data_IF_797194405033
#
_entry.id   IF_797194405033
#
_cell.length_a   1.000
_cell.length_b   1.000
_cell.length_c   1.000
_cell.angle_alpha   90.00
_cell.angle_beta   90.00
_cell.angle_gamma   90.00
#
_symmetry.space_group_name_H-M   'P 1'
#
loop_
_entity.id
_entity.type
_entity.pdbx_description
1 polymer ?
#
# COMPACT_ATOMS: atom_id res chain seq x y z
N UNK A 1 17.34 -19.79 -32.74
CA UNK A 1 18.37 -19.72 -32.87
C UNK A 1 18.69 -18.29 -33.78
N UNK A 2 19.27 -17.30 -32.58
CA UNK A 2 19.89 -16.02 -32.79
C UNK A 2 20.36 -15.89 -31.74
N UNK A 3 22.21 -16.02 -32.15
CA UNK A 3 22.97 -15.47 -31.50
C UNK A 3 23.13 -13.72 -31.79
N UNK A 4 23.23 -13.10 -30.56
CA UNK A 4 24.41 -12.11 -30.59
C UNK A 4 25.30 -11.31 -29.46
N UNK A 5 26.66 -11.67 -29.62
CA UNK A 5 27.58 -11.03 -28.67
C UNK A 5 27.00 -9.75 -28.57
N UNK A 6 27.63 -9.24 -27.59
CA UNK A 6 28.67 -8.12 -27.50
C UNK A 6 29.40 -8.10 -26.18
N UNK A 7 30.65 -7.95 -26.09
CA UNK A 7 31.59 -7.71 -25.09
C UNK A 7 32.09 -5.68 -25.21
N UNK A 8 31.89 -5.24 -23.66
CA UNK A 8 32.77 -4.24 -23.71
C UNK A 8 32.97 -3.69 -22.36
N UNK A 9 34.71 -3.76 -22.17
CA UNK A 9 35.25 -3.20 -21.41
C UNK A 9 35.41 -2.31 -21.49
N UNK A 10 35.75 -1.33 -20.16
CA UNK A 10 36.03 0.08 -19.87
C UNK A 10 36.68 0.21 -18.44
N UNK A 11 37.96 -0.19 -18.23
CA UNK A 11 38.73 0.86 -17.45
C UNK A 11 38.29 1.27 -16.19
N UNK A 12 39.00 0.92 -15.23
CA UNK A 12 39.55 1.12 -13.96
C UNK A 12 40.30 2.80 -13.28
N UNK A 13 39.67 3.80 -12.88
CA UNK A 13 40.06 5.16 -12.94
C UNK A 13 39.54 5.21 -11.32
N UNK A 14 40.94 4.73 -10.46
CA UNK A 14 40.50 4.75 -8.90
C UNK A 14 41.06 6.55 -8.63
N UNK A 15 40.88 7.53 -8.50
CA UNK A 15 40.77 8.84 -7.97
C UNK A 15 40.68 8.51 -6.52
N UNK A 16 41.77 8.70 -5.84
CA UNK A 16 41.39 8.97 -4.35
C UNK A 16 41.21 10.52 -4.46
N UNK A 17 40.12 10.26 -3.19
CA UNK A 17 39.90 11.69 -2.58
C UNK A 17 39.70 11.30 -0.96
N UNK A 18 40.47 12.40 -0.38
CA UNK A 18 40.62 12.22 1.02
C UNK A 18 39.16 12.82 1.64
N UNK A 19 38.20 12.03 2.18
CA UNK A 19 37.20 12.56 2.87
C UNK A 19 37.57 12.79 4.46
N UNK A 20 37.29 13.89 4.99
CA UNK A 20 37.33 14.41 6.20
C UNK A 20 36.38 13.78 7.44
N UNK A 21 36.48 12.55 8.11
CA UNK A 21 35.29 12.41 8.87
C UNK A 21 35.00 13.92 9.43
N UNK A 22 33.74 14.38 9.23
CA UNK A 22 33.06 15.08 9.89
C UNK A 22 31.89 14.20 10.50
N UNK A 23 32.46 14.27 12.17
CA UNK A 23 31.21 13.71 12.68
C UNK A 23 29.48 14.26 12.67
N UNK A 24 28.81 14.67 11.99
CA UNK A 24 27.99 14.96 11.71
C UNK A 24 27.27 14.85 12.91
N UNK A 25 27.23 15.04 14.39
CA UNK A 25 25.96 14.90 15.41
C UNK A 25 24.69 14.48 15.01
N UNK A 26 23.64 13.95 14.43
CA UNK A 26 22.36 12.90 13.90
C UNK A 26 22.09 13.86 15.06
N UNK A 27 21.20 14.86 15.43
CA UNK A 27 19.84 14.95 16.37
C UNK A 27 19.03 14.16 15.78
N UNK A 28 18.51 13.52 16.15
CA UNK A 28 17.48 12.51 15.26
C UNK A 28 16.20 13.86 15.44
N UNK A 29 15.86 14.26 14.26
CA UNK A 29 14.53 15.64 14.34
C UNK A 29 13.57 14.52 14.80
N UNK A 30 12.73 14.63 16.06
CA UNK A 30 11.11 13.68 16.62
C UNK A 30 10.65 14.23 15.16
N UNK A 31 10.29 13.99 14.07
CA UNK A 31 9.66 14.35 13.23
C UNK A 31 8.30 14.24 13.66
N UNK A 32 7.88 15.72 13.14
CA UNK A 32 5.85 15.81 13.83
C UNK A 32 5.37 14.41 13.33
N UNK A 33 4.37 13.72 14.10
CA UNK A 33 3.43 13.20 13.87
C UNK A 33 2.87 13.50 12.56
N UNK A 34 3.65 13.21 11.51
CA UNK A 34 3.10 13.45 10.35
C UNK A 34 1.61 12.73 9.13
N UNK A 35 1.35 13.89 9.09
CA UNK A 35 -0.10 13.25 8.57
C UNK A 35 0.08 12.17 7.36
N UNK A 36 -0.65 10.74 7.76
CA UNK A 36 0.13 9.68 7.16
C UNK A 36 -0.75 9.90 5.75
N UNK A 37 -1.35 11.06 5.80
CA UNK A 37 -2.32 10.92 3.94
C UNK A 37 -1.00 10.91 3.05
N UNK A 38 -0.73 10.61 2.29
CA UNK A 38 0.03 10.29 0.59
C UNK A 38 -0.24 11.57 -0.13
N UNK A 39 -1.32 12.06 -0.32
CA UNK A 39 -2.19 13.03 -0.97
C UNK A 39 -1.81 14.56 -0.60
N UNK A 40 -1.36 14.69 1.02
CA UNK A 40 -0.58 15.61 1.06
C UNK A 40 0.50 16.38 0.55
N UNK A 41 1.47 15.16 0.08
CA UNK A 41 2.92 15.82 -0.71
C UNK A 41 2.19 15.89 -1.87
N UNK A 42 3.33 17.30 -2.01
CA UNK A 42 2.69 17.93 -3.48
C UNK A 42 3.12 17.37 -4.47
N UNK A 43 2.31 17.85 -5.46
CA UNK A 43 1.98 17.16 -6.74
C UNK A 43 1.84 15.31 -7.00
N UNK A 44 1.40 15.04 -6.50
CA UNK A 44 1.01 13.70 -6.03
C UNK A 44 -0.46 13.66 -6.31
N UNK A 45 -0.37 12.58 -7.39
CA UNK A 45 -0.91 11.77 -8.08
C UNK A 45 -1.52 10.55 -7.78
N UNK A 46 -3.65 9.69 -7.77
CA UNK A 46 -3.53 8.70 -7.39
C UNK A 46 -4.07 8.19 -8.46
N UNK A 47 -4.47 7.13 -9.20
CA UNK A 47 -4.96 6.06 -10.08
C UNK A 47 -4.86 4.48 -9.06
N UNK A 48 -6.18 4.12 -9.42
CA UNK A 48 -6.20 2.47 -9.36
C UNK A 48 -6.13 1.59 -11.03
N UNK A 49 -5.24 0.22 -10.58
CA UNK A 49 -5.06 -0.43 -11.61
C UNK A 49 -5.76 -1.83 -11.27
N UNK A 50 -6.19 -2.88 -12.26
CA UNK A 50 -6.92 -4.52 -11.45
C UNK A 50 -5.43 -5.00 -11.69
N UNK A 51 -5.49 -5.78 -10.62
CA UNK A 51 -4.34 -6.70 -10.83
C UNK A 51 -5.04 -8.21 -10.99
N UNK A 52 -4.12 -9.31 -11.13
CA UNK A 52 -4.51 -11.11 -11.35
C UNK A 52 -5.07 -11.22 -9.82
N UNK A 53 -4.43 -11.00 -8.92
CA UNK A 53 -4.51 -11.01 -7.39
C UNK A 53 -5.03 -9.78 -6.41
N UNK A 54 -5.99 -8.93 -7.19
CA UNK A 54 -6.39 -7.82 -6.72
C UNK A 54 -6.66 -6.76 -6.97
N UNK A 55 -6.31 -5.63 -6.88
CA UNK A 55 -6.48 -4.23 -7.41
C UNK A 55 -5.27 -3.34 -6.69
N UNK A 56 -4.28 -2.24 -7.22
CA UNK A 56 -3.47 -1.63 -7.06
C UNK A 56 -3.76 -0.09 -6.84
N UNK A 57 -3.33 0.82 -6.33
CA UNK A 57 -2.69 2.12 -6.31
C UNK A 57 -1.97 2.26 -6.43
N UNK A 58 -1.80 3.23 -8.11
CA UNK A 58 -0.79 4.14 -8.35
C UNK A 58 -0.37 5.53 -7.92
N UNK A 59 0.49 5.40 -7.23
CA UNK A 59 1.04 6.96 -6.60
C UNK A 59 2.02 7.97 -7.31
N UNK A 60 2.04 8.93 -7.84
CA UNK A 60 3.22 9.41 -8.54
C UNK A 60 3.03 10.83 -8.06
N UNK A 61 4.30 11.17 -7.97
CA UNK A 61 4.96 12.84 -7.28
C UNK A 61 5.59 12.85 -7.86
N UNK A 62 5.54 14.66 -8.31
CA UNK A 62 7.00 15.46 -8.56
C UNK A 62 8.22 15.77 -7.22
N UNK A 63 7.26 15.47 -5.80
CA UNK A 63 8.23 15.89 -4.66
C UNK A 63 9.13 14.29 -4.50
N UNK A 64 8.52 14.70 -3.16
CA UNK A 64 9.80 13.72 -2.06
C UNK A 64 9.51 11.84 -2.36
N UNK A 65 9.71 11.23 -3.31
CA UNK A 65 9.56 9.89 -3.13
C UNK A 65 10.14 9.01 -1.92
N UNK A 66 10.65 9.69 -1.06
CA UNK A 66 11.34 9.04 0.02
C UNK A 66 10.05 9.31 1.07
N UNK A 67 9.44 10.49 0.85
CA UNK A 67 8.48 10.69 2.27
C UNK A 67 7.25 10.05 1.50
N UNK A 68 6.51 9.64 0.26
CA UNK A 68 5.75 9.16 -0.65
C UNK A 68 6.27 7.57 -0.10
N UNK A 69 6.70 7.05 0.03
CA UNK A 69 7.23 5.93 0.86
C UNK A 69 7.09 5.35 2.04
N UNK A 70 7.94 6.21 2.90
CA UNK A 70 7.36 6.18 4.29
C UNK A 70 5.92 5.97 4.58
N UNK A 71 4.90 6.81 3.92
CA UNK A 71 3.46 7.03 3.91
C UNK A 71 2.87 5.87 3.61
N UNK A 72 3.13 5.34 2.36
CA UNK A 72 2.68 3.84 1.71
C UNK A 72 2.79 3.04 2.76
N UNK A 73 4.04 2.52 3.18
CA UNK A 73 4.75 1.81 4.19
C UNK A 73 3.82 1.60 5.52
N UNK A 74 3.73 2.83 5.82
CA UNK A 74 2.81 2.89 7.15
C UNK A 74 1.36 2.48 6.74
N UNK A 75 0.79 2.62 5.63
CA UNK A 75 -0.54 2.23 5.30
C UNK A 75 -0.88 0.70 5.07
N UNK A 76 0.38 0.12 4.33
CA UNK A 76 0.50 -1.23 4.08
C UNK A 76 0.38 -1.87 5.80
N UNK A 77 1.34 -1.72 6.80
CA UNK A 77 1.86 -1.88 8.16
C UNK A 77 0.07 -2.30 8.51
N UNK A 78 -0.13 -0.39 8.90
CA UNK A 78 -1.57 -0.92 9.74
C UNK A 78 -2.84 -1.81 8.41
N UNK A 79 -2.92 -1.76 7.47
CA UNK A 79 -3.79 -2.53 6.66
C UNK A 79 -3.49 -4.13 7.24
N UNK A 80 -2.26 -4.63 6.97
CA UNK A 80 -1.93 -5.85 7.22
C UNK A 80 -1.91 -6.10 8.80
N UNK A 81 -1.35 -5.33 9.43
CA UNK A 81 -2.30 -5.72 10.93
C UNK A 81 -3.36 -6.21 11.50
N UNK A 82 -4.22 -5.23 10.81
CA UNK A 82 -5.71 -5.48 11.05
C UNK A 82 -6.49 -6.54 10.33
N UNK A 83 -6.02 -6.27 9.16
CA UNK A 83 -6.21 -8.16 8.37
C UNK A 83 -5.74 -9.36 9.16
N UNK A 84 -4.10 -9.36 9.56
CA UNK A 84 -4.13 -10.23 10.22
C UNK A 84 -4.43 -11.08 11.44
N UNK A 85 -5.60 -9.84 12.02
CA UNK A 85 -6.53 -10.12 13.51
C UNK A 85 -7.58 -10.91 12.61
N UNK A 86 -8.23 -11.00 11.05
CA UNK A 86 -9.18 -12.01 10.63
C UNK A 86 -8.57 -13.08 10.45
N UNK A 87 -6.80 -13.26 10.08
CA UNK A 87 -6.63 -14.84 9.74
C UNK A 87 -5.27 -14.64 9.09
N UNK A 88 -4.80 -15.68 8.33
CA UNK A 88 -3.90 -15.39 7.62
C UNK A 88 -3.85 -14.64 6.59
N UNK A 89 -2.83 -13.78 6.35
CA UNK A 89 -3.19 -12.62 4.94
C UNK A 89 -3.32 -13.76 3.55
N UNK A 90 -3.61 -13.00 2.95
CA UNK A 90 -3.36 -13.63 1.38
C UNK A 90 -2.15 -13.88 0.78
N UNK A 91 -1.93 -14.31 -0.31
CA UNK A 91 -0.65 -14.56 -0.31
C UNK A 91 -1.05 -14.54 -2.33
N UNK A 92 -2.09 -14.55 -3.05
CA UNK A 92 -2.57 -14.49 -4.10
C UNK A 92 -2.62 -15.48 -5.08
N UNK A 93 -1.56 -16.83 -3.84
CA UNK A 93 -1.58 -18.07 -4.21
C UNK A 93 -2.26 -19.48 -3.95
N UNK A 94 -3.49 -18.97 -3.38
CA UNK A 94 -4.47 -19.85 -2.86
C UNK A 94 -5.17 -20.51 -3.92
N UNK A 95 -5.21 -21.78 -3.96
CA UNK A 95 -6.15 -22.56 -4.68
C UNK A 95 -7.58 -22.00 -4.44
N UNK A 96 -8.39 -21.38 -4.83
CA UNK A 96 -9.96 -21.20 -4.22
C UNK A 96 -10.53 -22.25 -3.67
N UNK A 97 -10.91 -22.42 -2.28
CA UNK A 97 -11.10 -23.56 -1.80
C UNK A 97 -12.23 -24.47 -2.47
N UNK A 98 -11.94 -25.60 -2.53
CA UNK A 98 -13.03 -26.53 -3.65
C UNK A 98 -14.28 -26.70 -2.95
N UNK A 99 -15.10 -25.71 -2.25
CA UNK A 99 -15.65 -26.25 -1.19
C UNK A 99 -16.68 -24.72 -1.30
N UNK A 100 -18.09 -24.78 -2.01
CA UNK A 100 -18.67 -23.35 -1.96
C UNK A 100 -19.16 -23.63 -0.86
N UNK A 101 -19.46 -22.56 0.63
CA UNK A 101 -20.50 -22.26 1.40
C UNK A 101 -21.08 -21.19 0.80
N UNK A 102 -22.62 -21.76 1.03
CA UNK A 102 -23.51 -20.67 0.34
C UNK A 102 -23.67 -19.93 1.75
N UNK A 103 -23.53 -18.72 1.71
CA UNK A 103 -23.64 -17.83 2.92
C UNK A 103 -25.01 -17.39 2.72
N UNK A 104 -25.59 -18.51 3.40
CA UNK A 104 -27.41 -18.01 3.55
C UNK A 104 -27.31 -16.55 4.89
N UNK A 105 -27.92 -15.72 3.82
CA UNK A 105 -28.56 -14.27 3.84
C UNK A 105 -28.72 -14.67 5.92
N UNK A 106 -28.14 -13.84 7.06
CA UNK A 106 -28.72 -13.98 8.27
C UNK A 106 -29.16 -12.56 8.61
N UNK A 107 -30.28 -12.22 8.30
CA UNK A 107 -30.48 -10.67 8.41
C UNK A 107 -30.56 -10.83 9.83
N UNK A 108 -29.50 -10.33 11.02
CA UNK A 108 -29.97 -10.58 12.38
C UNK A 108 -29.69 -8.66 12.22
N UNK A 109 -30.78 -8.30 12.83
CA UNK A 109 -31.03 -6.88 13.10
C UNK A 109 -30.71 -7.43 14.66
N UNK A 110 -29.87 -7.52 15.35
CA UNK A 110 -29.36 -7.18 16.50
C UNK A 110 -28.97 -5.86 17.40
N UNK A 111 -29.79 -5.51 17.84
CA UNK A 111 -29.01 -4.28 18.48
C UNK A 111 -27.87 -5.04 19.70
N UNK A 112 -26.59 -4.70 19.13
CA UNK A 112 -25.45 -4.69 20.12
C UNK A 112 -25.16 -3.23 20.49
N UNK A 113 -25.34 -3.05 21.54
CA UNK A 113 -25.06 -2.14 23.03
C UNK A 113 -22.97 -2.19 22.87
N UNK A 114 -22.50 -1.64 22.20
CA UNK A 114 -20.83 -2.20 22.01
C UNK A 114 -20.38 -1.23 22.68
N UNK A 115 -19.28 -1.82 23.89
CA UNK A 115 -18.68 -1.44 24.70
C UNK A 115 -17.75 -0.38 23.95
N UNK A 116 -17.47 1.14 24.12
CA UNK A 116 -16.99 1.94 23.32
C UNK A 116 -15.37 1.48 23.48
N UNK A 117 -14.67 0.27 22.89
CA UNK A 117 -13.15 0.50 22.58
C UNK A 117 -13.27 1.96 22.57
N UNK A 118 -11.42 2.04 23.44
CA UNK A 118 -10.96 3.80 22.87
C UNK A 118 -10.81 4.09 21.59
N UNK A 119 -11.63 4.96 21.05
CA UNK A 119 -11.18 5.11 19.48
C UNK A 119 -9.68 5.55 19.54
N UNK A 120 -8.82 4.45 18.80
CA UNK A 120 -7.92 4.58 18.07
C UNK A 120 -8.32 4.96 16.72
N UNK A 121 -8.21 6.17 16.55
CA UNK A 121 -8.40 7.12 15.31
C UNK A 121 -8.04 6.14 14.24
N UNK A 122 -8.83 5.42 13.60
CA UNK A 122 -8.74 4.49 12.52
C UNK A 122 -8.79 5.60 11.56
N UNK A 123 -7.89 5.67 10.86
CA UNK A 123 -8.09 6.47 9.50
C UNK A 123 -9.02 5.82 8.79
N UNK A 124 -10.36 6.17 8.49
CA UNK A 124 -11.44 5.20 7.49
C UNK A 124 -11.11 5.31 6.53
N UNK A 125 -9.98 5.91 5.47
CA UNK A 125 -9.68 6.25 4.39
C UNK A 125 -9.37 5.41 3.33
N UNK A 126 -9.27 3.64 4.02
CA UNK A 126 -8.37 2.98 2.97
C UNK A 126 -9.27 1.45 3.63
N UNK A 127 -10.14 1.37 4.03
CA UNK A 127 -10.98 -0.01 4.55
C UNK A 127 -11.23 -0.54 3.34
N UNK A 128 -10.34 -1.48 2.92
CA UNK A 128 -10.94 -2.49 2.30
C UNK A 128 -11.56 -3.59 3.01
N UNK A 129 -12.62 -3.68 3.21
CA UNK A 129 -13.91 -4.64 3.80
C UNK A 129 -13.45 -6.50 3.69
N UNK A 130 -13.23 -6.43 2.62
CA UNK A 130 -12.36 -7.44 2.10
C UNK A 130 -11.07 -8.19 2.24
N UNK A 131 -10.60 -9.52 2.84
CA UNK A 131 -9.52 -9.71 3.35
C UNK A 131 -8.50 -9.81 2.71
N UNK A 132 -7.64 -8.84 2.56
CA UNK A 132 -6.08 -8.59 1.85
C UNK A 132 -4.97 -8.42 2.86
N UNK A 133 -3.82 -8.65 1.77
CA UNK A 133 -2.59 -8.02 1.95
C UNK A 133 -2.50 -6.55 1.56
N UNK A 134 -1.80 -5.94 1.98
CA UNK A 134 -1.19 -4.55 0.90
C UNK A 134 0.67 -5.02 1.07
N UNK A 135 0.81 -4.61 -0.41
CA UNK A 135 2.56 -4.43 -0.23
C UNK A 135 2.75 -3.13 -1.25
N UNK A 136 4.04 -2.65 -0.69
CA UNK A 136 4.25 -1.03 -1.37
C UNK A 136 5.51 -1.89 -2.53
N UNK A 137 5.44 -1.32 -3.88
CA UNK A 137 6.43 -1.81 -4.88
C UNK A 137 6.72 -0.39 -5.31
N UNK A 138 8.06 -0.57 -6.14
CA UNK A 138 8.52 0.84 -7.19
C UNK A 138 7.46 0.90 -8.20
N UNK A 139 7.34 1.87 -9.05
CA UNK A 139 7.01 2.26 -10.26
C UNK A 139 8.14 3.15 -11.21
N UNK A 140 7.57 3.32 -12.65
CA UNK A 140 8.09 4.36 -13.22
C UNK A 140 7.09 6.00 -13.01
N UNK A 141 8.47 6.78 -12.18
CA UNK A 141 7.99 8.19 -11.41
C UNK A 141 7.28 7.97 -10.15
N UNK A 142 6.77 6.96 -9.42
CA UNK A 142 6.08 6.35 -8.68
C UNK A 142 6.26 5.23 -7.49
N UNK A 143 5.34 5.33 -6.85
CA UNK A 143 4.74 3.89 -6.05
C UNK A 143 3.17 3.39 -5.98
N UNK A 144 3.62 2.05 -5.94
CA UNK A 144 2.03 1.03 -6.19
C UNK A 144 2.21 0.46 -4.94
N UNK A 145 0.96 0.32 -4.02
CA UNK A 145 0.58 -0.08 -3.28
C UNK A 145 -0.57 -0.97 -3.65
N UNK A 146 0.03 -2.43 -3.32
CA UNK A 146 -0.88 -3.82 -4.25
C UNK A 146 -1.61 -4.10 -3.40
N UNK A 147 -3.01 -3.86 -3.16
CA UNK A 147 -3.81 -5.18 -2.74
C UNK A 147 -3.96 -6.71 -3.06
N UNK A 148 -3.52 -7.76 -2.04
CA UNK A 148 -4.09 -9.43 -2.80
C UNK A 148 -5.01 -9.87 -1.93
N UNK A 149 -5.76 -10.21 -2.69
CA UNK A 149 -6.75 -10.68 -1.95
C UNK A 149 -7.08 -12.32 -2.52
N UNK A 150 -8.09 -13.00 -1.65
CA UNK A 150 -8.22 -14.65 -2.42
C UNK A 150 -8.65 -14.34 -3.58
N UNK A 151 -8.70 -15.59 -4.42
CA UNK A 151 -9.25 -15.52 -5.91
C UNK A 151 -10.74 -15.11 -5.98
N UNK A 152 -11.60 -15.73 -5.19
CA UNK A 152 -12.90 -15.17 -4.57
C UNK A 152 -13.83 -14.28 -4.70
N UNK A 153 -12.60 -12.97 -4.38
CA UNK A 153 -12.80 -11.73 -3.66
C UNK A 153 -12.01 -10.45 -4.63
N UNK A 154 -11.76 -10.95 -5.69
CA UNK A 154 -10.96 -10.41 -6.95
C UNK A 154 -12.00 -9.12 -7.03
N UNK A 155 -12.84 -9.48 -7.48
CA UNK A 155 -13.99 -8.22 -8.37
C UNK A 155 -14.01 -7.06 -7.29
N UNK A 156 -14.39 -7.88 -6.13
CA UNK A 156 -14.65 -6.50 -4.50
C UNK A 156 -13.44 -6.02 -4.68
N UNK A 157 -12.91 -6.11 -4.45
CA UNK A 157 -11.01 -5.45 -4.17
C UNK A 157 -11.21 -4.66 -5.18
N UNK A 158 -11.02 -5.33 -6.64
CA UNK A 158 -10.88 -4.07 -7.56
C UNK A 158 -12.19 -3.15 -7.93
N UNK A 159 -13.20 -3.17 -7.35
CA UNK A 159 -13.99 -2.20 -7.60
C UNK A 159 -13.96 -1.61 -6.06
N UNK A 160 -13.60 -1.82 -5.13
CA UNK A 160 -13.20 -1.45 -3.92
C UNK A 160 -12.33 -0.19 -4.08
N UNK A 161 -11.04 -0.41 -4.46
CA UNK A 161 -9.59 0.32 -4.92
C UNK A 161 -10.10 0.87 -6.07
N UNK A 162 -10.57 0.69 -6.84
CA UNK A 162 -11.52 2.27 -7.83
C UNK A 162 -12.13 3.08 -7.36
N UNK A 163 -12.71 2.98 -6.22
CA UNK A 163 -13.79 3.35 -5.17
C UNK A 163 -12.82 4.55 -4.74
N UNK A 164 -11.55 3.62 -3.62
CA UNK A 164 -10.87 4.56 -2.77
C UNK A 164 -9.76 5.61 -3.68
N UNK A 165 -9.17 5.14 -4.68
CA UNK A 165 -8.88 6.06 -5.74
C UNK A 165 -9.41 7.10 -6.12
N UNK A 166 -10.58 7.24 -6.34
CA UNK A 166 -11.69 8.10 -6.63
C UNK A 166 -11.90 9.14 -5.17
N UNK A 167 -11.99 8.76 -4.52
CA UNK A 167 -12.20 9.31 -3.07
C UNK A 167 -10.82 10.33 -2.64
N UNK A 168 -9.45 9.72 -3.00
CA UNK A 168 -8.31 10.04 -2.39
C UNK A 168 -7.81 10.85 -3.52
N UNK A 169 -8.42 11.16 -4.66
CA UNK A 169 -8.37 12.22 -5.87
C UNK A 169 -9.57 13.10 -5.89
N UNK A 170 -10.50 13.29 -4.85
CA UNK A 170 -11.16 14.17 -4.79
C UNK A 170 -11.38 15.19 -3.68
N UNK A 171 -11.08 14.29 -2.87
CA UNK A 171 -10.87 14.75 -1.32
C UNK A 171 -9.65 14.59 -0.39
N UNK A 172 -8.44 13.54 -1.11
CA UNK A 172 -7.34 13.40 -0.03
C UNK A 172 -7.73 12.27 0.86
N UNK A 173 -7.16 12.43 2.08
CA UNK A 173 -7.37 11.56 2.95
C UNK A 173 -8.45 11.79 3.90
N UNK A 174 -8.89 12.49 3.61
CA UNK A 174 -10.11 12.73 4.26
C UNK A 174 -11.22 11.95 4.74
N UNK A 175 -12.10 11.36 5.81
CA UNK A 175 -13.04 10.74 5.79
C UNK A 175 -14.12 10.66 4.54
N UNK A 176 -14.55 9.79 4.72
CA UNK A 176 -15.89 9.94 3.92
C UNK A 176 -17.12 10.48 4.35
#
# INVERSE_FOLDING_TARGET
>A
MSKFWFIAVAVLGACGSSSSTTTTTTTTPTAPAATLCPMDLPGTSVTATDTSTGGALVFRTTGDLAALRARLDGWAERHNARHAAMGPLPTGAETAPAGGHDHHHHHHHGDHAAKPAAPVAADPALMIAAHTRAEVGEVDGGLQLTFVAFPDQLAAVQAEVRGHAEHLASTGCGAP
#
